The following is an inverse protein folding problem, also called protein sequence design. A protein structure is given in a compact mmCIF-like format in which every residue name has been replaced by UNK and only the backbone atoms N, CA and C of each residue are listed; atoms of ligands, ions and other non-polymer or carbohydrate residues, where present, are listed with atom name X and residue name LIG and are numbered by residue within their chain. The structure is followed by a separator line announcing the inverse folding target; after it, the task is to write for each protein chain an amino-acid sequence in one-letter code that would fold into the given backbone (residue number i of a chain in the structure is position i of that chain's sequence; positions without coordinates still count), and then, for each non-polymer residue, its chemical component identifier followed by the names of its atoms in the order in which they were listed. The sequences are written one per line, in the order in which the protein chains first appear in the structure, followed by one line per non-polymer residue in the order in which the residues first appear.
data_IF_919261811382
#
_entry.id   IF_919261811382
#
_cell.length_a   1.000
_cell.length_b   1.000
_cell.length_c   1.000
_cell.angle_alpha   90.00
_cell.angle_beta   90.00
_cell.angle_gamma   90.00
#
_symmetry.space_group_name_H-M   'P 1'
#
loop_
_entity.id
_entity.type
_entity.pdbx_description
1 polymer ?
#
# COMPACT_ATOMS: atom_id res chain seq x y z
N UNK A 1 -31.26 -37.81 19.22
CA UNK A 1 -30.96 -37.31 19.80
C UNK A 1 -28.84 -37.46 19.21
N UNK A 2 -28.28 -37.66 18.39
CA UNK A 2 -26.34 -37.70 17.86
C UNK A 2 -26.08 -36.68 18.35
N UNK A 3 -25.52 -36.46 19.49
CA UNK A 3 -24.50 -35.58 20.12
C UNK A 3 -23.35 -35.55 18.83
N UNK A 4 -23.28 -34.37 18.35
CA UNK A 4 -21.84 -33.83 17.27
C UNK A 4 -21.62 -33.28 17.96
N UNK A 5 -19.89 -34.03 19.05
CA UNK A 5 -19.24 -33.41 19.64
C UNK A 5 -18.55 -32.03 18.39
N UNK A 6 -18.77 -30.87 19.11
CA UNK A 6 -18.09 -29.54 18.28
C UNK A 6 -16.41 -30.11 18.15
N UNK A 7 -15.76 -29.61 16.66
CA UNK A 7 -14.91 -30.11 16.68
C UNK A 7 -13.69 -29.39 17.66
N UNK A 8 -12.88 -29.96 18.16
CA UNK A 8 -11.42 -29.27 18.28
C UNK A 8 -11.01 -28.27 17.72
N UNK A 9 -10.27 -27.03 18.10
CA UNK A 9 -9.69 -25.73 17.09
C UNK A 9 -8.20 -26.59 16.67
N UNK A 10 -7.92 -26.51 16.12
CA UNK A 10 -6.51 -26.90 15.63
C UNK A 10 -5.56 -26.34 16.39
N UNK A 11 -4.13 -27.08 17.28
CA UNK A 11 -3.47 -26.25 17.44
C UNK A 11 -2.00 -26.50 17.30
N UNK A 12 -1.71 -27.04 16.29
CA UNK A 12 -0.61 -27.05 15.42
C UNK A 12 -1.29 -27.40 13.78
N UNK A 13 0.09 -27.26 13.23
CA UNK A 13 -0.04 -27.33 11.49
C UNK A 13 -0.22 -28.60 11.08
N UNK A 14 0.00 -29.84 11.96
CA UNK A 14 -0.37 -30.86 11.64
C UNK A 14 -1.52 -31.22 11.46
N UNK A 15 -2.09 -30.82 12.84
CA UNK A 15 -3.94 -30.64 12.83
C UNK A 15 -4.74 -29.91 11.73
N UNK A 16 -4.36 -28.89 11.06
CA UNK A 16 -4.99 -28.02 10.10
C UNK A 16 -4.54 -28.80 8.93
N UNK A 17 -3.75 -29.81 8.44
CA UNK A 17 -3.28 -30.53 7.25
C UNK A 17 -4.35 -31.80 7.00
N UNK A 18 -4.74 -32.39 8.01
CA UNK A 18 -6.29 -32.86 8.54
C UNK A 18 -7.43 -32.30 7.86
N UNK A 19 -7.26 -31.32 8.21
CA UNK A 19 -8.97 -30.29 7.87
C UNK A 19 -8.80 -29.38 6.27
N UNK A 20 -7.80 -29.65 6.01
CA UNK A 20 -7.57 -28.40 4.72
C UNK A 20 -6.83 -29.14 4.03
N UNK A 21 -6.67 -30.44 2.91
CA UNK A 21 -5.67 -30.50 2.40
C UNK A 21 -5.66 -29.83 0.77
N UNK A 22 -6.73 -29.12 0.62
CA UNK A 22 -6.66 -28.48 -0.72
C UNK A 22 -5.42 -26.90 -0.59
N UNK A 23 -5.18 -26.24 0.80
CA UNK A 23 -4.17 -24.58 0.80
C UNK A 23 -3.22 -25.44 0.64
N UNK A 24 -2.60 -26.26 1.33
CA UNK A 24 -0.83 -26.91 1.16
C UNK A 24 -0.70 -27.64 -0.08
N UNK A 25 -1.82 -28.57 -0.78
CA UNK A 25 -1.43 -28.85 -1.80
C UNK A 25 -1.52 -27.56 -2.80
N UNK A 26 -2.09 -26.60 -2.64
CA UNK A 26 -2.45 -25.46 -3.81
C UNK A 26 -0.65 -24.72 -3.35
N UNK A 27 -0.19 -24.35 -1.96
CA UNK A 27 1.18 -23.41 -2.06
C UNK A 27 2.34 -24.38 -2.70
N UNK A 28 2.32 -25.78 -2.34
CA UNK A 28 3.59 -27.05 -3.11
C UNK A 28 2.94 -27.04 -4.80
N UNK A 29 1.73 -26.86 -5.16
CA UNK A 29 1.69 -26.80 -6.68
C UNK A 29 2.34 -25.96 -7.44
N UNK A 30 2.35 -24.18 -6.41
CA UNK A 30 2.64 -23.38 -7.10
C UNK A 30 3.63 -22.31 -6.21
N UNK A 31 4.75 -23.39 -5.86
CA UNK A 31 5.92 -22.61 -4.73
C UNK A 31 6.30 -22.20 -6.17
N UNK A 32 6.69 -22.57 -7.58
CA UNK A 32 7.57 -21.69 -8.24
C UNK A 32 7.74 -20.14 -8.36
N UNK A 33 5.72 -20.44 -8.83
CA UNK A 33 4.81 -19.03 -9.24
C UNK A 33 5.12 -17.86 -7.78
N UNK A 34 4.46 -18.60 -7.06
CA UNK A 34 4.38 -17.95 -5.51
C UNK A 34 6.42 -17.38 -5.30
N UNK A 35 7.56 -17.96 -5.09
CA UNK A 35 8.77 -17.68 -5.69
C UNK A 35 9.69 -16.70 -6.49
N UNK A 36 8.76 -16.52 -7.19
CA UNK A 36 8.47 -15.20 -8.58
C UNK A 36 7.92 -13.91 -7.92
N UNK A 37 7.40 -14.14 -7.06
CA UNK A 37 6.27 -13.06 -6.21
C UNK A 37 7.50 -11.77 -5.62
N UNK A 38 7.26 -10.32 -6.00
CA UNK A 38 8.16 -9.47 -5.86
C UNK A 38 7.52 -8.01 -4.58
N UNK A 39 6.68 -8.23 -4.90
CA UNK A 39 5.21 -7.50 -4.10
C UNK A 39 4.05 -7.55 -3.56
N UNK A 40 3.98 -7.55 -2.30
CA UNK A 40 2.82 -8.45 -1.44
C UNK A 40 1.96 -7.27 -1.06
N UNK A 41 0.98 -7.01 -0.50
CA UNK A 41 0.57 -6.10 0.88
C UNK A 41 -0.67 -6.87 1.63
N UNK A 42 -1.18 -5.86 2.75
CA UNK A 42 -1.73 -6.58 3.93
C UNK A 42 -2.75 -5.41 4.65
N UNK A 43 -3.63 -5.58 4.69
CA UNK A 43 -4.64 -4.66 5.42
C UNK A 43 -5.85 -5.33 6.00
N UNK A 44 -5.88 -5.19 6.91
CA UNK A 44 -7.46 -5.49 7.87
C UNK A 44 -8.70 -4.57 7.31
N UNK A 45 -10.09 -5.46 7.53
CA UNK A 45 -11.13 -4.66 7.54
C UNK A 45 -12.28 -5.16 8.87
N UNK A 46 -12.82 -4.13 9.50
CA UNK A 46 -13.77 -4.10 10.25
C UNK A 46 -15.21 -4.89 9.89
N UNK A 47 -15.48 -4.17 8.78
CA UNK A 47 -17.01 -4.32 9.09
C UNK A 47 -18.05 -5.66 8.21
N UNK A 48 -16.74 -6.53 7.77
CA UNK A 48 -17.25 -8.05 7.23
C UNK A 48 -16.50 -8.92 8.40
N UNK A 49 -16.44 -8.57 9.53
CA UNK A 49 -15.79 -9.63 11.05
C UNK A 49 -17.23 -9.95 11.49
N UNK A 50 -17.61 -10.94 11.89
CA UNK A 50 -18.61 -11.75 12.31
C UNK A 50 -19.14 -10.74 13.44
N UNK A 51 -20.13 -10.69 14.03
CA UNK A 51 -20.77 -9.60 15.35
C UNK A 51 -20.79 -10.66 16.32
N UNK A 52 -20.76 -12.36 15.98
CA UNK A 52 -20.94 -13.63 16.92
C UNK A 52 -20.08 -14.56 16.34
N UNK A 53 -19.20 -14.70 17.64
CA UNK A 53 -19.43 -14.82 19.02
C UNK A 53 -18.50 -13.34 19.56
N UNK A 54 -19.38 -13.14 20.54
CA UNK A 54 -18.35 -11.71 21.00
C UNK A 54 -17.49 -11.50 20.84
N UNK A 55 -16.35 -12.04 21.08
CA UNK A 55 -15.13 -12.22 21.15
C UNK A 55 -14.41 -11.03 19.34
N UNK A 56 -15.07 -10.94 18.48
CA UNK A 56 -14.99 -10.75 17.24
C UNK A 56 -15.82 -9.53 17.09
N UNK A 57 -16.38 -9.22 18.16
CA UNK A 57 -17.18 -8.16 17.54
C UNK A 57 -16.15 -6.53 17.30
N UNK A 58 -15.62 -6.28 17.97
CA UNK A 58 -13.99 -5.83 17.97
C UNK A 58 -13.09 -6.33 17.02
N UNK A 59 -13.16 -7.16 16.36
CA UNK A 59 -11.79 -7.52 15.87
C UNK A 59 -12.32 -7.00 14.28
N UNK A 60 -10.74 -7.28 13.44
CA UNK A 60 -10.73 -7.43 12.43
C UNK A 60 -10.56 -8.39 10.99
N UNK A 61 -10.27 -8.16 10.16
CA UNK A 61 -9.91 -9.36 9.06
C UNK A 61 -9.12 -9.07 8.71
N UNK A 62 -7.91 -9.30 8.93
CA UNK A 62 -6.69 -9.16 8.32
C UNK A 62 -6.46 -10.24 7.30
N UNK A 63 -5.99 -9.50 6.00
CA UNK A 63 -5.45 -10.19 4.68
C UNK A 63 -4.13 -10.22 4.30
N UNK A 64 -3.68 -10.92 4.19
CA UNK A 64 -1.91 -11.06 3.30
C UNK A 64 -2.09 -11.23 1.54
N UNK A 65 -2.09 -10.46 0.78
CA UNK A 65 -2.04 -10.69 -0.73
C UNK A 65 -0.66 -10.50 -1.15
N UNK A 66 -0.93 -11.88 -1.84
CA UNK A 66 0.45 -11.24 -3.21
C UNK A 66 -0.21 -10.91 -4.77
N UNK A 67 1.32 -10.05 -5.06
CA UNK A 67 0.49 -9.07 -6.03
C UNK A 67 1.66 -10.35 -7.39
N UNK A 68 0.73 -10.76 -8.12
CA UNK A 68 1.58 -12.24 -8.96
C UNK A 68 1.25 -11.61 -10.77
N UNK A 69 2.00 -11.07 -11.38
CA UNK A 69 1.86 -10.88 -12.64
C UNK A 69 0.36 -9.51 -12.82
N UNK A 70 0.51 -8.83 -12.29
CA UNK A 70 -0.09 -7.13 -11.85
C UNK A 70 -1.49 -7.71 -10.53
N UNK A 71 -1.77 -9.25 -10.70
CA UNK A 71 -3.07 -9.24 -10.15
C UNK A 71 -2.60 -9.59 -8.89
N UNK A 72 -3.77 -8.94 -7.99
CA UNK A 72 -3.54 -9.17 -6.40
C UNK A 72 -4.37 -10.04 -5.84
N UNK A 73 -3.64 -11.54 -5.36
CA UNK A 73 -4.63 -12.65 -4.81
C UNK A 73 -4.26 -12.71 -3.19
N UNK A 74 -5.13 -13.09 -2.82
CA UNK A 74 -5.27 -12.97 -1.19
C UNK A 74 -4.87 -14.58 -0.75
N UNK A 75 -3.69 -14.44 -0.19
CA UNK A 75 -3.15 -15.78 0.53
C UNK A 75 -3.53 -16.22 1.94
N UNK A 76 -3.71 -15.09 2.53
CA UNK A 76 -3.67 -15.67 4.05
C UNK A 76 -5.22 -14.88 4.65
N UNK A 77 -5.63 -15.47 5.26
CA UNK A 77 -6.93 -14.53 6.14
C UNK A 77 -6.97 -14.88 7.72
N UNK A 78 -7.16 -13.70 8.49
CA UNK A 78 -7.12 -14.25 9.55
C UNK A 78 -7.86 -12.80 10.50
N UNK A 79 -8.84 -13.65 11.46
CA UNK A 79 -9.94 -13.10 12.02
C UNK A 79 -8.83 -12.47 13.65
N UNK A 80 -8.58 -11.47 13.87
CA UNK A 80 -7.65 -10.84 14.90
C UNK A 80 -8.81 -10.37 15.77
N UNK A 81 -8.60 -10.02 17.26
CA UNK A 81 -9.27 -10.11 18.31
C UNK A 81 -9.18 -8.51 18.04
N UNK A 82 -7.84 -8.24 18.17
CA UNK A 82 -7.56 -6.94 18.47
C UNK A 82 -6.37 -6.54 17.55
N UNK A 83 -6.43 -5.22 16.95
CA UNK A 83 -5.36 -4.13 16.10
C UNK A 83 -3.95 -4.24 16.81
N UNK A 84 -3.21 -4.62 17.02
CA UNK A 84 -1.96 -4.35 17.94
C UNK A 84 -0.86 -5.28 17.00
N UNK A 85 0.29 -4.30 17.70
CA UNK A 85 1.65 -4.66 16.78
C UNK A 85 2.13 -6.13 17.01
N UNK A 86 1.31 -6.79 18.73
CA UNK A 86 1.75 -8.60 18.72
C UNK A 86 0.64 -9.19 18.27
N UNK A 87 -0.39 -8.87 17.60
CA UNK A 87 -1.36 -9.96 16.49
C UNK A 87 -1.25 -9.44 15.32
N UNK A 88 -0.18 -8.36 14.55
CA UNK A 88 0.30 -8.39 13.67
C UNK A 88 1.20 -9.05 13.23
N UNK A 89 2.37 -9.24 14.56
CA UNK A 89 3.39 -10.05 14.51
C UNK A 89 3.25 -12.04 14.54
N UNK A 90 2.10 -11.87 15.16
CA UNK A 90 1.54 -13.46 14.68
C UNK A 90 1.00 -13.56 13.60
N UNK A 91 0.25 -12.71 12.69
CA UNK A 91 -0.59 -12.87 11.83
C UNK A 91 0.85 -13.02 10.72
N UNK A 92 1.94 -12.25 10.81
CA UNK A 92 3.14 -12.39 10.35
C UNK A 92 3.88 -13.69 9.80
N UNK A 93 3.85 -13.79 11.05
CA UNK A 93 4.71 -15.60 11.50
C UNK A 93 4.35 -16.38 10.60
N UNK A 94 2.44 -17.08 11.02
CA UNK A 94 1.70 -17.07 10.10
C UNK A 94 2.21 -17.11 8.79
N UNK A 95 2.16 -15.90 8.41
CA UNK A 95 2.55 -16.17 6.98
C UNK A 95 3.80 -16.23 6.12
N UNK A 96 4.61 -15.78 7.23
CA UNK A 96 6.41 -16.57 6.99
C UNK A 96 6.34 -17.80 7.01
N UNK A 97 5.52 -18.59 7.70
CA UNK A 97 5.38 -20.14 7.55
C UNK A 97 5.16 -21.15 6.69
N UNK A 98 3.41 -20.22 6.38
CA UNK A 98 2.59 -21.02 5.14
C UNK A 98 3.25 -20.34 3.62
N UNK A 99 3.75 -19.31 3.24
CA UNK A 99 4.38 -19.10 2.41
C UNK A 99 5.67 -19.32 1.45
N UNK A 100 6.32 -19.78 0.70
CA UNK A 100 7.58 -19.82 0.54
C UNK A 100 7.78 -19.00 -0.53
N UNK A 101 7.75 -17.64 0.03
CA UNK A 101 8.13 -16.47 -0.79
C UNK A 101 9.59 -16.30 -0.73
N UNK A 102 10.36 -15.16 -1.68
CA UNK A 102 11.52 -14.93 -1.75
C UNK A 102 11.70 -13.96 -0.66
N UNK A 103 11.40 -13.48 0.60
CA UNK A 103 11.43 -12.17 1.08
C UNK A 103 12.56 -11.52 1.01
N UNK A 104 13.90 -11.62 0.78
CA UNK A 104 14.53 -10.93 0.69
C UNK A 104 14.92 -9.99 -0.70
N UNK A 105 14.13 -10.47 -1.68
CA UNK A 105 13.38 -9.43 -2.90
C UNK A 105 12.32 -9.31 -3.12
N UNK A 106 11.70 -9.25 -1.46
CA UNK A 106 10.41 -8.94 -1.93
C UNK A 106 9.90 -7.04 -0.91
N UNK A 107 9.07 -6.70 -1.63
CA UNK A 107 8.27 -5.64 -1.62
C UNK A 107 6.97 -5.58 -0.72
N UNK A 108 7.06 -5.16 1.07
CA UNK A 108 5.90 -5.71 1.19
C UNK A 108 4.87 -4.14 1.85
N UNK A 109 3.66 -3.81 1.19
CA UNK A 109 3.03 -2.73 1.37
C UNK A 109 2.32 -2.54 2.16
N UNK A 110 2.08 -1.58 3.34
CA UNK A 110 1.41 -1.46 3.99
C UNK A 110 1.14 0.01 4.16
N UNK A 111 -0.42 -0.26 5.32
CA UNK A 111 -0.43 1.72 5.64
C UNK A 111 0.74 2.21 6.43
N UNK A 112 0.30 3.44 6.49
CA UNK A 112 1.29 4.39 7.68
C UNK A 112 0.98 4.03 9.20
N UNK A 113 0.49 2.59 9.36
CA UNK A 113 0.10 2.34 11.28
C UNK A 113 0.99 1.53 11.65
N UNK A 114 1.69 2.30 12.45
CA UNK A 114 3.05 2.22 13.35
C UNK A 114 3.28 0.64 13.67
N UNK A 115 1.75 0.05 14.30
CA UNK A 115 2.06 -1.30 14.93
C UNK A 115 1.95 -2.25 13.73
N UNK A 116 1.56 -2.29 12.28
CA UNK A 116 2.16 -3.18 11.42
C UNK A 116 3.27 -2.86 10.86
N UNK A 117 4.10 -1.26 10.58
CA UNK A 117 5.23 -1.48 10.17
C UNK A 117 6.58 -2.13 10.98
N UNK A 118 5.91 -2.09 12.21
CA UNK A 118 6.80 -2.49 13.02
C UNK A 118 6.83 -4.33 12.85
N UNK A 119 5.76 -4.39 12.84
CA UNK A 119 5.38 -5.84 12.91
C UNK A 119 6.22 -6.43 11.49
N UNK A 120 6.08 -6.01 10.36
CA UNK A 120 6.39 -6.26 9.11
C UNK A 120 7.87 -6.63 9.21
N UNK A 121 8.96 -5.01 9.88
CA UNK A 121 10.28 -5.11 9.85
C UNK A 121 10.82 -5.78 10.64
N UNK A 122 9.91 -6.34 11.76
CA UNK A 122 10.70 -7.58 12.88
C UNK A 122 10.12 -8.87 12.33
N UNK A 123 9.08 -9.57 11.65
CA UNK A 123 8.91 -11.12 10.97
C UNK A 123 9.76 -11.49 9.90
N UNK A 124 10.10 -9.89 8.46
CA UNK A 124 10.72 -9.81 7.60
C UNK A 124 11.91 -8.73 7.46
N UNK A 125 13.01 -8.59 7.83
CA UNK A 125 13.96 -7.98 8.32
C UNK A 125 14.48 -7.95 6.98
N UNK A 126 14.12 -9.06 6.16
CA UNK A 126 14.84 -8.89 5.11
C UNK A 126 14.40 -8.27 3.55
N UNK A 127 13.05 -8.55 4.11
CA UNK A 127 12.11 -7.96 2.70
C UNK A 127 12.21 -6.15 2.64
N UNK A 128 11.74 -5.46 1.63
CA UNK A 128 11.86 -3.82 1.86
C UNK A 128 10.28 -3.89 2.49
N UNK A 129 9.99 -3.13 3.20
CA UNK A 129 8.92 -2.20 3.52
C UNK A 129 8.49 -0.77 2.83
N UNK A 130 7.51 -1.09 2.30
CA UNK A 130 6.75 0.48 1.51
C UNK A 130 5.54 1.07 2.26
N UNK A 131 5.60 1.47 2.37
CA UNK A 131 4.22 2.31 3.14
C UNK A 131 3.30 3.32 1.77
N UNK A 132 1.86 2.93 1.71
CA UNK A 132 1.21 2.96 0.59
C UNK A 132 1.47 4.52 0.29
N UNK A 133 1.78 4.94 -0.80
CA UNK A 133 2.07 6.31 -1.28
C UNK A 133 0.86 7.10 -1.85
N UNK A 134 -0.31 6.07 -1.75
CA UNK A 134 -1.78 7.23 -1.91
C UNK A 134 -2.16 7.56 -0.77
N UNK A 135 -2.03 6.47 0.80
CA UNK A 135 -2.22 7.08 2.08
C UNK A 135 -1.31 8.03 2.44
N UNK A 136 0.24 8.67 2.01
CA UNK A 136 1.16 9.27 2.28
C UNK A 136 0.20 11.02 1.13
N UNK A 137 -0.16 10.69 0.12
CA UNK A 137 -0.96 11.70 -0.60
C UNK A 137 -2.35 11.94 0.01
N UNK A 138 -2.87 11.18 0.27
CA UNK A 138 -4.32 11.72 1.26
C UNK A 138 -3.62 11.95 2.70
N UNK A 139 -2.64 11.73 3.39
CA UNK A 139 -2.24 12.39 4.49
C UNK A 139 -2.23 13.76 4.26
N UNK A 140 -1.47 14.02 3.48
CA UNK A 140 -1.45 15.73 3.19
C UNK A 140 -1.86 16.53 2.72
N UNK A 141 -2.63 15.86 1.64
CA UNK A 141 -4.53 16.68 1.69
C UNK A 141 -5.06 17.12 2.58
N UNK A 142 -5.36 16.06 3.56
CA UNK A 142 -6.23 16.19 4.70
C UNK A 142 -5.48 16.93 6.05
N UNK A 143 -4.37 17.09 5.83
CA UNK A 143 -3.26 18.06 6.77
C UNK A 143 -3.88 19.29 6.08
N UNK A 144 -3.47 20.12 4.90
CA UNK A 144 -4.09 21.48 4.56
C UNK A 144 -5.53 21.48 4.91
N UNK A 145 -6.35 20.65 4.60
CA UNK A 145 -7.70 20.97 4.90
C UNK A 145 -8.32 21.11 6.00
N UNK A 146 -7.77 20.07 6.99
CA UNK A 146 -8.12 20.46 8.83
C UNK A 146 -7.22 21.01 9.26
N UNK A 147 -6.06 21.44 9.05
CA UNK A 147 -4.94 21.79 10.19
C UNK A 147 -4.17 23.00 9.46
N UNK A 148 -4.30 23.54 8.50
CA UNK A 148 -3.76 24.39 7.57
C UNK A 148 -4.57 25.02 6.70
N UNK A 149 -6.22 25.32 6.58
CA UNK A 149 -7.02 25.65 5.79
C UNK A 149 -6.81 27.10 4.48
N UNK A 150 -5.92 27.58 5.21
CA UNK A 150 -4.93 28.95 4.11
C UNK A 150 -4.24 28.31 3.15
N UNK A 151 -3.10 27.41 3.83
CA UNK A 151 -2.55 26.78 2.39
C UNK A 151 -3.46 25.79 1.27
N UNK A 152 -4.55 25.20 1.53
CA UNK A 152 -5.65 24.33 0.94
C UNK A 152 -6.37 25.33 0.34
N UNK A 153 -6.48 27.02 0.79
CA UNK A 153 -7.17 27.59 -0.09
C UNK A 153 -6.41 28.22 -1.53
N UNK A 154 -5.35 28.06 -0.82
CA UNK A 154 -4.19 28.97 -1.54
C UNK A 154 -3.74 27.85 -3.29
N UNK A 155 -3.17 26.64 -2.71
CA UNK A 155 -3.26 25.43 -3.50
C UNK A 155 -4.48 25.57 -4.23
N UNK A 156 -5.69 26.11 -4.30
CA UNK A 156 -6.53 26.19 -5.16
C UNK A 156 -6.90 27.25 -6.22
N UNK A 157 -6.61 28.28 -5.39
CA UNK A 157 -6.52 29.54 -5.99
C UNK A 157 -5.36 30.37 -6.61
N UNK A 158 -3.94 29.64 -6.36
CA UNK A 158 -2.63 30.17 -6.76
C UNK A 158 -2.44 28.74 -7.59
N UNK A 159 -1.41 29.08 -8.84
CA UNK A 159 -1.03 28.19 -9.28
C UNK A 159 0.46 27.93 -9.02
N UNK A 160 1.27 28.40 -8.24
CA UNK A 160 2.62 28.42 -7.77
C UNK A 160 2.27 27.50 -6.66
N UNK A 161 1.11 27.61 -5.54
CA UNK A 161 1.12 26.91 -4.40
C UNK A 161 0.93 25.84 -4.80
N UNK A 162 -0.47 25.54 -5.62
CA UNK A 162 -0.45 24.07 -6.74
C UNK A 162 0.42 23.65 -7.46
N UNK A 163 1.86 23.97 -7.62
CA UNK A 163 2.87 23.29 -8.38
C UNK A 163 3.76 22.86 -7.37
N UNK A 164 4.00 23.79 -6.13
CA UNK A 164 4.44 23.07 -4.69
C UNK A 164 4.21 21.98 -4.13
N UNK A 165 2.56 21.83 -4.48
CA UNK A 165 1.81 20.95 -3.42
C UNK A 165 2.29 19.47 -4.39
N UNK A 166 2.07 19.73 -5.66
CA UNK A 166 2.74 18.29 -6.86
C UNK A 166 4.25 17.98 -6.66
N UNK A 167 4.90 18.72 -6.34
CA UNK A 167 6.40 18.52 -6.31
C UNK A 167 6.46 17.71 -5.12
N UNK A 168 5.83 18.37 -4.06
CA UNK A 168 5.99 17.92 -2.44
C UNK A 168 5.05 16.32 -2.63
N UNK A 169 4.39 16.06 -3.42
CA UNK A 169 3.70 14.97 -3.78
C UNK A 169 4.78 13.80 -4.40
N UNK A 170 5.25 14.68 -5.29
CA UNK A 170 6.41 14.02 -6.31
C UNK A 170 7.54 13.31 -5.63
N UNK A 171 7.76 13.79 -4.13
CA UNK A 171 9.11 13.54 -3.40
C UNK A 171 9.52 12.50 -3.08
N UNK A 172 7.82 11.41 -2.98
CA UNK A 172 8.21 9.75 -2.58
C UNK A 172 8.63 9.42 -3.87
N UNK A 173 8.81 9.52 -5.50
CA UNK A 173 9.53 9.02 -6.64
C UNK A 173 11.05 9.33 -7.04
N UNK A 174 11.35 9.85 -5.60
CA UNK A 174 13.09 10.05 -5.57
C UNK A 174 13.75 8.99 -4.80
N UNK A 175 14.74 8.52 -4.83
CA UNK A 175 15.17 7.51 -3.69
C UNK A 175 15.52 8.03 -2.77
N UNK A 176 15.24 7.27 -1.43
CA UNK A 176 15.45 7.40 0.07
C UNK A 176 16.47 8.01 0.20
N UNK A 177 17.64 7.61 -0.20
CA UNK A 177 18.75 7.79 0.30
C UNK A 177 19.77 7.97 -1.05
N UNK A 178 20.76 9.31 -1.05
CA UNK A 178 21.60 9.09 -2.24
C UNK A 178 22.62 7.94 -2.48
N UNK A 179 23.46 7.20 -3.46
CA UNK A 179 23.86 6.75 -3.60
C UNK A 179 22.98 4.81 -4.09
N UNK A 180 21.98 5.23 -4.45
CA UNK A 180 20.69 3.70 -4.64
C UNK A 180 21.62 3.62 -5.73
N UNK A 181 21.34 2.23 -5.90
CA UNK A 181 22.54 1.42 -7.24
C UNK A 181 22.01 1.72 -8.68
N UNK A 182 21.11 1.95 -9.00
CA UNK A 182 20.20 2.40 -10.40
C UNK A 182 20.87 3.93 -10.15
N UNK A 183 21.06 4.88 -9.70
CA UNK A 183 20.90 6.43 -9.24
C UNK A 183 21.80 7.08 -8.11
N UNK A 184 22.59 7.78 -8.58
CA UNK A 184 23.33 7.76 -7.38
C UNK A 184 23.60 9.22 -6.43
N UNK A 185 22.97 10.04 -7.35
CA UNK A 185 23.33 11.87 -7.48
C UNK A 185 22.25 12.57 -6.18
N UNK A 186 20.63 12.01 -6.22
CA UNK A 186 20.16 12.62 -5.67
C UNK A 186 19.43 12.17 -4.96
N UNK A 187 18.53 12.95 -3.89
CA UNK A 187 17.54 11.60 -2.87
C UNK A 187 16.31 13.00 -2.62
N UNK A 188 15.75 12.32 -2.03
CA UNK A 188 14.04 12.70 -1.15
C UNK A 188 14.61 14.16 -0.42
N UNK A 189 15.43 14.33 0.23
CA UNK A 189 16.05 15.68 1.09
C UNK A 189 16.60 16.69 0.03
N UNK A 190 17.43 16.15 -1.00
CA UNK A 190 17.55 17.18 -2.76
C UNK A 190 16.17 17.55 -2.51
N UNK A 191 15.55 16.73 -3.13
CA UNK A 191 14.25 17.41 -3.60
C UNK A 191 13.79 18.22 -2.64
N UNK A 192 13.17 17.88 -1.36
CA UNK A 192 12.58 19.03 -0.80
C UNK A 192 13.60 20.61 -0.54
N UNK A 193 15.01 20.25 -0.52
CA UNK A 193 15.98 21.61 -0.38
C UNK A 193 15.60 22.14 -1.71
N UNK A 194 15.86 21.62 -3.02
CA UNK A 194 15.49 22.61 -4.55
C UNK A 194 13.84 23.52 -4.06
N UNK A 195 12.74 22.48 -3.71
CA UNK A 195 11.79 22.82 -3.42
C UNK A 195 11.65 23.76 -2.83
N UNK A 196 12.43 24.47 -1.05
CA UNK A 196 12.42 25.22 -0.68
C UNK A 196 13.53 26.34 -1.32
N UNK A 197 14.24 26.15 -2.22
CA UNK A 197 15.07 27.41 -2.66
C UNK A 197 14.12 27.63 -3.75
N UNK A 198 14.00 26.98 -4.95
CA UNK A 198 12.66 27.59 -5.51
C UNK A 198 11.55 28.27 -4.84
N UNK A 199 10.84 27.73 -3.92
CA UNK A 199 9.72 29.04 -3.49
C UNK A 199 10.16 30.16 -2.63
N UNK A 200 11.59 30.40 -2.85
CA UNK A 200 12.21 31.87 -1.74
C UNK A 200 12.23 32.95 -2.78
N UNK A 201 12.14 32.54 -4.44
CA UNK A 201 12.03 33.15 -5.47
C UNK A 201 11.00 33.82 -4.92
N UNK A 202 9.37 33.42 -4.86
CA UNK A 202 8.43 34.01 -4.30
C UNK A 202 8.16 34.36 -3.03
N UNK A 203 8.64 35.52 -2.32
CA UNK A 203 8.32 35.64 -0.43
C UNK A 203 7.08 35.53 -0.32
N UNK A 204 6.36 36.10 -0.87
CA UNK A 204 4.87 35.63 -0.44
C UNK A 204 4.15 34.37 -0.80
N UNK A 205 4.56 33.55 -1.48
CA UNK A 205 4.59 32.44 -1.47
C UNK A 205 5.02 31.25 -0.04
N UNK A 206 6.20 31.74 -0.26
CA UNK A 206 7.61 30.81 0.80
C UNK A 206 6.74 31.68 2.63
N UNK A 207 6.64 32.94 2.97
CA UNK A 207 6.18 33.05 3.96
C UNK A 207 4.86 32.49 3.90
N UNK A 208 3.78 32.10 3.22
CA UNK A 208 2.55 31.57 3.81
C UNK A 208 2.73 30.04 3.75
N UNK A 209 3.47 29.59 3.14
CA UNK A 209 4.03 28.16 3.13
C UNK A 209 4.68 27.22 3.83
N UNK A 210 5.52 28.30 4.56
CA UNK A 210 6.81 27.95 5.69
C UNK A 210 6.28 26.59 6.93
N UNK A 211 5.27 27.22 7.38
CA UNK A 211 4.85 26.56 8.66
C UNK A 211 4.35 25.10 8.17
N UNK A 212 3.61 25.05 6.74
CA UNK A 212 3.42 23.81 5.85
C UNK A 212 4.65 22.55 5.39
N UNK A 213 5.58 23.70 5.64
CA UNK A 213 7.10 23.12 4.28
C UNK A 213 7.97 22.47 5.16
N UNK A 214 7.85 23.23 7.24
CA UNK A 214 9.13 22.80 7.76
C UNK A 214 8.16 21.76 9.06
N UNK A 215 7.80 22.76 9.43
CA UNK A 215 6.64 21.80 10.32
C UNK A 215 5.56 20.28 9.85
N UNK A 216 5.63 20.38 8.91
CA UNK A 216 4.46 19.20 8.43
C UNK A 216 5.60 18.83 7.43
N UNK A 217 6.04 18.85 6.46
CA UNK A 217 6.84 18.32 5.63
C UNK A 217 8.25 17.49 5.91
N UNK A 218 8.84 18.82 6.36
CA UNK A 218 10.16 18.37 7.03
C UNK A 218 10.20 17.58 8.78
N UNK A 219 9.44 18.09 9.17
CA UNK A 219 9.95 17.86 10.93
C UNK A 219 8.82 16.29 10.73
N UNK A 220 7.71 15.98 10.57
CA UNK A 220 7.03 14.51 10.68
C UNK A 220 7.12 13.45 9.26
N UNK A 221 6.70 14.28 8.15
CA UNK A 221 7.35 13.07 7.22
C UNK A 221 8.67 12.70 6.80
N UNK A 222 9.75 13.56 6.82
CA UNK A 222 11.49 13.70 6.61
C UNK A 222 11.98 13.06 7.44
N UNK A 223 11.32 13.67 8.98
CA UNK A 223 12.66 13.57 9.69
C UNK A 223 12.19 12.67 11.12
N UNK A 224 10.78 12.20 11.16
CA UNK A 224 10.17 11.21 12.12
C UNK A 224 9.25 10.01 11.17
N UNK A 225 8.67 10.47 10.54
CA UNK A 225 8.73 8.91 9.54
C UNK A 225 9.57 8.48 8.88
N UNK A 226 10.65 9.22 7.53
CA UNK A 226 12.02 8.98 7.53
C UNK A 226 11.31 8.67 6.06
N UNK A 227 12.48 9.36 4.80
CA UNK A 227 12.27 8.83 3.71
C UNK A 227 12.26 7.28 3.37
N UNK A 228 12.63 6.40 3.96
CA UNK A 228 12.72 4.82 3.55
C UNK A 228 11.24 4.57 3.27
N UNK A 229 10.48 4.83 4.59
CA UNK A 229 9.02 4.10 3.95
C UNK A 229 8.22 5.23 3.18
N UNK A 230 8.47 5.98 2.26
CA UNK A 230 7.93 7.26 1.85
C UNK A 230 7.88 6.81 0.34
N UNK A 231 8.78 7.08 0.61
CA UNK A 231 10.43 6.24 -1.23
C UNK A 231 9.67 4.84 -1.87
N UNK A 232 9.11 5.70 -2.99
CA UNK A 232 8.22 4.64 -3.71
C UNK A 232 9.03 4.13 -5.03
N UNK A 233 10.20 4.83 -5.15
CA UNK A 233 11.89 4.68 -5.85
C UNK A 233 11.65 3.48 -6.49
N UNK A 234 11.93 3.35 -7.73
CA UNK A 234 11.47 1.90 -8.77
C UNK A 234 10.30 1.52 -8.33
N UNK A 235 9.32 1.42 -8.13
CA UNK A 235 8.33 0.36 -7.23
C UNK A 235 6.93 0.44 -8.74
N UNK A 236 6.67 -0.68 -9.45
CA UNK A 236 5.85 -0.94 -10.15
C UNK A 236 4.23 -0.75 -9.02
N UNK A 237 4.22 -1.05 -8.12
CA UNK A 237 3.17 -1.10 -6.90
C UNK A 237 3.39 -0.16 -6.10
N UNK A 238 2.61 0.50 -6.19
CA UNK A 238 2.84 2.22 -4.89
C UNK A 238 1.64 2.11 -4.25
N UNK A 239 0.81 1.88 -4.74
CA UNK A 239 -0.71 1.65 -4.01
C UNK A 239 -0.97 0.55 -3.47
N UNK A 240 -2.02 0.50 -2.62
CA UNK A 240 -2.66 -0.67 -2.08
C UNK A 240 -4.47 -0.92 -2.51
N UNK A 241 -4.55 0.36 -2.93
CA UNK A 241 -5.80 -0.07 -3.68
C UNK A 241 -6.42 -1.23 -4.12
N UNK A 242 -6.01 -1.86 -4.39
CA UNK A 242 -6.47 -3.19 -4.74
C UNK A 242 -6.78 -4.23 -3.85
N UNK A 243 -6.24 -3.77 -2.06
CA UNK A 243 -7.21 -4.39 -0.95
C UNK A 243 -8.25 -3.61 -0.56
N UNK A 244 -8.27 -2.07 -0.52
CA UNK A 244 -9.37 -1.56 -0.88
C UNK A 244 -10.25 -2.13 -1.33
N UNK A 245 -10.46 -2.45 -2.61
CA UNK A 245 -10.84 -2.82 -3.60
C UNK A 245 -11.88 -4.34 -3.59
N UNK A 246 -10.84 -5.19 -2.89
CA UNK A 246 -11.12 -6.39 -2.20
C UNK A 246 -11.75 -6.23 -0.64
N UNK A 247 -11.62 -5.22 0.20
CA UNK A 247 -12.28 -5.40 1.71
C UNK A 247 -14.06 -4.57 0.50
N UNK A 248 -14.08 -3.77 -0.44
CA UNK A 248 -15.37 -3.56 -0.81
C UNK A 248 -16.02 -4.32 -1.50
N UNK A 249 -15.47 -5.59 -2.50
CA UNK A 249 -16.18 -6.97 -2.62
C UNK A 249 -16.34 -7.51 -1.40
N UNK A 250 -16.04 -7.58 -0.17
CA UNK A 250 -15.65 -8.62 0.50
C UNK A 250 -17.45 -7.71 1.39
N UNK A 251 -17.05 -6.86 1.60
CA UNK A 251 -18.77 -5.84 1.92
C UNK A 251 -19.82 -5.99 0.94
N UNK A 252 -19.75 -5.95 -0.01
CA UNK A 252 -20.79 -6.54 -1.16
C UNK A 252 -21.47 -7.81 -1.06
N UNK A 253 -20.42 -8.72 -0.77
CA UNK A 253 -20.87 -10.17 -1.33
C UNK A 253 -21.41 -10.71 0.49
N UNK A 254 -19.75 -10.33 1.38
CA UNK A 254 -20.57 -10.75 2.71
C UNK A 254 -21.81 -10.01 3.79
N UNK A 255 -22.22 -8.87 3.12
CA UNK A 255 -22.94 -7.91 3.92
C UNK A 255 -21.90 -7.10 5.52
N UNK A 256 -23.03 -6.46 5.99
CA UNK A 256 -22.19 -6.30 7.09
C UNK A 256 -22.22 -7.00 8.41
N UNK A 257 -21.31 -7.43 8.80
CA UNK A 257 -20.99 -8.14 10.08
C UNK A 257 -21.78 -9.62 9.88
N UNK A 258 -21.92 -9.95 8.80
CA UNK A 258 -22.40 -12.07 8.86
C UNK A 258 -22.09 -12.36 9.74
N UNK A 259 -22.83 -13.38 10.02
CA UNK A 259 -22.99 -14.30 11.25
C UNK A 259 -21.75 -15.28 10.65
N UNK A 260 -20.73 -16.08 11.99
CA UNK A 260 -19.92 -16.86 12.10
C UNK A 260 -20.05 -18.40 10.49
N UNK A 261 -21.15 -18.75 10.46
CA UNK A 261 -21.27 -20.13 9.48
C UNK A 261 -21.56 -19.31 7.84
N UNK A 262 -22.03 -18.29 7.76
CA UNK A 262 -22.23 -17.38 6.53
C UNK A 262 -21.28 -17.01 5.96
N UNK A 263 -20.54 -16.05 7.32
CA UNK A 263 -18.92 -15.86 6.63
C UNK A 263 -17.91 -16.92 6.39
N UNK A 264 -17.67 -18.25 6.77
CA UNK A 264 -17.09 -19.41 7.20
C UNK A 264 -17.68 -19.85 5.27
N UNK A 265 -18.88 -19.81 4.76
CA UNK A 265 -19.17 -20.52 3.76
C UNK A 265 -19.11 -19.11 2.53
N UNK A 266 -19.12 -18.21 2.66
CA UNK A 266 -18.74 -17.36 2.12
C UNK A 266 -17.13 -16.96 1.35
N UNK A 267 -16.62 -17.17 2.40
CA UNK A 267 -14.96 -17.03 2.34
C UNK A 267 -14.47 -18.39 1.67
N UNK A 268 -15.23 -19.70 1.95
CA UNK A 268 -14.65 -20.52 1.01
C UNK A 268 -15.49 -20.62 -0.69
N UNK A 269 -16.76 -19.78 -0.97
CA UNK A 269 -16.93 -19.59 -2.02
C UNK A 269 -15.80 -18.61 -2.56
N UNK A 270 -15.31 -17.53 -2.32
CA UNK A 270 -14.31 -16.79 -2.34
C UNK A 270 -12.80 -17.22 -2.58
N UNK A 271 -12.65 -18.06 -1.69
CA UNK A 271 -11.16 -18.51 -1.92
C UNK A 271 -11.18 -19.52 -2.91
N UNK A 272 -12.15 -20.67 -3.76
CA UNK A 272 -12.33 -21.18 -4.87
C UNK A 272 -12.21 -20.33 -5.93
N UNK A 273 -12.91 -19.05 -5.70
CA UNK A 273 -13.06 -18.34 -7.10
C UNK A 273 -11.62 -17.79 -6.74
N UNK A 274 -11.10 -17.35 -5.99
CA UNK A 274 -9.29 -16.89 -6.62
C UNK A 274 -8.61 -17.61 -6.69
N UNK A 275 -8.72 -18.97 -6.31
CA UNK A 275 -7.55 -20.48 -6.83
C UNK A 275 -8.06 -20.60 -7.83
N UNK A 276 -9.51 -20.49 -8.72
CA UNK A 276 -9.88 -20.64 -10.33
C UNK A 276 -8.34 -19.59 -11.11
N UNK A 277 -9.33 -18.21 -10.51
CA UNK A 277 -7.96 -17.40 -11.24
C UNK A 277 -6.53 -17.44 -11.24
N UNK A 278 -6.22 -18.08 -10.10
CA UNK A 278 -4.95 -18.18 -9.99
C UNK A 278 -4.05 -18.92 -11.02
N UNK A 279 -4.95 -20.26 -11.11
CA UNK A 279 -5.03 -20.96 -12.02
C UNK A 279 -4.69 -20.63 -13.61
N UNK A 280 -5.87 -19.88 -14.04
CA UNK A 280 -6.06 -18.95 -14.88
C UNK A 280 -5.00 -18.36 -15.31
N UNK A 281 -4.19 -17.17 -14.40
CA UNK A 281 -3.13 -16.36 -14.46
C UNK A 281 -1.71 -17.26 -14.64
N UNK A 282 -1.33 -18.11 -13.79
CA UNK A 282 -0.38 -19.32 -14.18
C UNK A 282 -0.12 -19.75 -15.48
N UNK A 283 -1.48 -19.43 -16.22
CA UNK A 283 -1.21 -20.03 -17.33
C UNK A 283 -1.66 -18.98 -18.68
N UNK A 284 -1.30 -17.59 -18.38
CA UNK A 284 -1.46 -16.22 -18.82
C UNK A 284 -2.72 -16.22 -19.33
N UNK A 285 -4.10 -16.45 -18.85
CA UNK A 285 -5.03 -16.42 -19.69
C UNK A 285 -5.43 -15.31 -18.99
N UNK A 286 -6.37 -14.10 -19.66
CA UNK A 286 -6.82 -13.04 -18.99
C UNK A 286 -8.15 -13.12 -18.13
N UNK A 287 -7.84 -12.80 -16.66
CA UNK A 287 -8.49 -13.09 -15.57
C UNK A 287 -9.57 -11.87 -15.05
N UNK A 288 -9.22 -10.34 -15.72
CA UNK A 288 -9.62 -9.30 -15.39
C UNK A 288 -9.36 -7.85 -16.48
N UNK A 289 -10.01 -6.86 -16.07
CA UNK A 289 -9.52 -5.85 -17.29
C UNK A 289 -8.45 -5.66 -17.36
N UNK A 290 -7.65 -5.19 -18.72
CA UNK A 290 -6.22 -4.78 -18.42
C UNK A 290 -5.89 -3.37 -18.33
N UNK A 291 -7.04 -2.27 -18.36
CA UNK A 291 -7.21 -0.72 -18.03
C UNK A 291 -6.33 -0.18 -17.09
N UNK A 292 -6.72 -1.10 -16.03
CA UNK A 292 -6.05 -0.38 -14.89
C UNK A 292 -4.52 -0.47 -15.03
N UNK A 293 -3.89 -2.08 -15.29
CA UNK A 293 -2.86 -2.39 -15.24
C UNK A 293 -1.74 -1.52 -16.83
N UNK A 294 -2.61 -1.17 -17.73
CA UNK A 294 -1.83 -0.24 -18.82
C UNK A 294 -1.59 1.24 -18.37
N UNK A 295 -2.54 1.47 -17.68
CA UNK A 295 -2.69 3.16 -16.88
C UNK A 295 -0.87 2.70 -15.88
N UNK A 296 -1.30 2.19 -15.27
CA UNK A 296 -0.08 1.86 -14.00
C UNK A 296 1.60 1.73 -15.01
N UNK A 297 1.38 1.04 -15.90
CA UNK A 297 2.33 0.69 -16.80
C UNK A 297 2.81 2.37 -17.62
N UNK A 298 1.85 3.15 -18.04
CA UNK A 298 2.21 4.03 -18.52
C UNK A 298 2.57 5.04 -17.78
N UNK A 299 1.65 5.25 -16.13
CA UNK A 299 2.38 6.18 -15.30
C UNK A 299 4.07 5.73 -14.59
N UNK A 300 4.44 4.62 -14.86
CA UNK A 300 5.93 3.95 -14.38
C UNK A 300 6.28 4.30 -15.79
N UNK A 301 6.28 4.15 -16.68
CA UNK A 301 6.97 4.80 -17.97
C UNK A 301 7.48 6.32 -17.89
N UNK A 302 6.48 6.92 -17.63
CA UNK A 302 6.34 8.18 -17.62
C UNK A 302 7.13 8.72 -16.21
N UNK A 303 7.50 8.02 -14.82
CA UNK A 303 8.25 8.40 -13.91
C UNK A 303 9.39 7.96 -14.26
N UNK A 304 9.65 6.86 -14.99
CA UNK A 304 11.38 6.27 -15.28
C UNK A 304 12.01 7.47 -16.69
N UNK A 305 10.90 7.79 -17.21
CA UNK A 305 11.69 8.72 -18.22
C UNK A 305 11.92 10.37 -16.97
N UNK A 306 11.41 10.77 -16.40
CA UNK A 306 11.55 11.60 -15.31
C UNK A 306 12.36 12.10 -14.87
N UNK A 307 13.05 10.52 -14.08
CA UNK A 307 14.19 10.24 -13.57
C UNK A 307 15.45 10.19 -14.51
N UNK A 308 15.53 9.40 -15.55
CA UNK A 308 16.55 9.60 -16.58
C UNK A 308 16.67 10.87 -17.30
N UNK A 309 15.91 11.77 -17.43
CA UNK A 309 16.38 13.26 -17.93
C UNK A 309 16.79 14.33 -16.74
N UNK A 310 16.44 13.55 -15.55
CA UNK A 310 17.43 14.53 -14.24
C UNK A 310 18.47 13.79 -14.13
N UNK A 311 18.98 13.08 -14.85
CA UNK A 311 20.42 11.92 -14.55
C UNK A 311 21.47 12.77 -15.34
N UNK A 312 20.63 12.97 -16.26
CA UNK A 312 21.20 13.78 -17.59
C UNK A 312 21.43 15.21 -17.83
N UNK A 313 20.56 15.89 -16.77
CA UNK A 313 20.25 17.39 -16.78
C UNK A 313 20.53 17.57 -15.03
N UNK A 314 20.80 17.47 -14.54
CA UNK A 314 20.48 17.62 -13.04
C UNK A 314 19.51 18.12 -12.32
N UNK A 315 18.55 18.36 -13.34
CA UNK A 315 17.78 20.01 -12.88
C UNK A 315 16.28 18.82 -12.19
N UNK A 316 16.53 19.02 -10.78
CA UNK A 316 15.12 18.26 -10.16
C UNK A 316 14.15 18.81 -9.88
N UNK A 317 13.98 20.31 -9.95
CA UNK A 317 12.65 21.01 -10.19
C UNK A 317 11.66 20.57 -11.60
N UNK A 318 12.23 20.76 -12.65
CA UNK A 318 11.77 20.13 -13.73
C UNK A 318 11.14 18.51 -13.69
N UNK A 319 12.11 17.94 -13.06
CA UNK A 319 11.99 16.10 -12.69
C UNK A 319 10.79 16.60 -11.98
N UNK A 320 10.89 17.04 -10.76
CA UNK A 320 9.70 16.90 -9.68
C UNK A 320 8.03 17.81 -10.24
N UNK A 321 8.72 18.46 -11.18
CA UNK A 321 7.25 19.22 -11.72
C UNK A 321 6.89 18.27 -13.04
N UNK A 322 7.76 17.12 -13.74
CA UNK A 322 7.14 16.47 -14.65
C UNK A 322 6.53 15.14 -13.65
N UNK A 323 7.04 14.89 -12.82
CA UNK A 323 6.39 14.05 -11.96
C UNK A 323 5.04 14.32 -11.24
N UNK A 324 5.07 15.64 -10.95
CA UNK A 324 3.99 16.37 -9.97
C UNK A 324 2.71 15.97 -10.91
N UNK A 325 3.10 15.96 -12.22
CA UNK A 325 1.49 16.13 -13.25
C UNK A 325 1.19 14.98 -13.56
N UNK A 326 1.79 13.45 -13.07
CA UNK A 326 1.12 12.16 -12.96
C UNK A 326 0.53 12.34 -11.98
N UNK A 327 -0.34 13.24 -10.69
CA UNK A 327 -1.16 13.10 -9.75
C UNK A 327 -2.24 14.03 -10.17
N UNK A 328 -2.67 14.66 -11.16
CA UNK A 328 -3.30 15.79 -11.49
C UNK A 328 -4.91 15.04 -11.79
N UNK A 329 -4.75 14.11 -11.76
CA UNK A 329 -6.31 13.18 -12.08
C UNK A 329 -6.78 12.72 -10.29
N UNK A 330 -5.76 12.41 -9.52
CA UNK A 330 -6.68 12.49 -8.21
C UNK A 330 -6.21 13.18 -7.72
N UNK A 331 -5.16 14.65 -7.60
CA UNK A 331 -5.65 16.04 -7.00
C UNK A 331 -7.18 16.79 -7.32
N UNK A 332 -7.39 16.71 -8.49
CA UNK A 332 -8.50 16.70 -9.29
C UNK A 332 -9.90 16.49 -8.66
N UNK A 333 -9.39 14.74 -8.20
CA UNK A 333 -10.70 13.90 -7.62
C UNK A 333 -10.76 14.76 -5.79
N UNK A 334 -10.00 14.75 -5.51
CA UNK A 334 -9.71 15.37 -4.35
C UNK A 334 -9.82 16.75 -3.30
N UNK A 335 -9.40 17.45 -4.15
CA UNK A 335 -9.27 19.35 -4.38
C UNK A 335 -10.28 19.90 -4.72
N UNK A 336 -10.51 19.28 -6.14
CA UNK A 336 -11.55 20.03 -7.29
C UNK A 336 -10.57 20.23 -8.28
N UNK A 337 -11.24 21.15 -9.30
CA UNK A 337 -9.99 22.33 -10.14
C UNK A 337 -9.84 23.09 -9.91
N UNK A 338 -8.61 23.71 -9.84
CA UNK A 338 -7.78 25.03 -9.38
C UNK A 338 -9.07 26.07 -10.33
N UNK A 339 -9.52 27.33 -9.55
CA UNK A 339 -10.05 28.39 -10.36
C UNK A 339 -8.96 28.86 -11.40
N UNK A 340 -9.68 29.16 -12.62
CA UNK A 340 -8.61 29.46 -13.71
C UNK A 340 -8.72 30.96 -13.43
#
# INVERSE_FOLDING_TARGET
MRNRRRPKIPETIQELELYLPIPIQFIHRFSKELQAVKSAGCDGTFKTVPSTPKQLRRGSLMTFHVVYKNVSFPMVYELLNSATEESYTAFFQIVRHLLPLKYGNLTIITDFERGLMNAVTTVFPESRLQCCWFHFFQSIVRYCRRKNSLVYDLIKTNVIDANVLRMILALAHLPATRGHADYQQFCIEDGFREIVAYIQQYPDVYNRMQTFLFEYIQNFWLNQVGPAFISVFGSEIRTNNYLESFHSQLLRFFGNHPNIWDFLQKLRILENQFFVEFIQESKNLTIRDQTSRSERATNTHMLKRAIEQLNEHGNIIRCLTQMGHANDGYLRRQIGRPSD
#
